data_IF_118443436040
#
_entry.id   IF_118443436040
#
_cell.length_a   1.000
_cell.length_b   1.000
_cell.length_c   1.000
_cell.angle_alpha   90.00
_cell.angle_beta   90.00
_cell.angle_gamma   90.00
#
_symmetry.space_group_name_H-M   'P 1'
#
loop_
_entity.id
_entity.type
_entity.pdbx_description
1 polymer ?
#
# COMPACT_ATOMS: atom_id res chain seq x y z
N UNK A 1 -24.10 -15.30 -9.04
CA UNK A 1 -25.57 -14.68 -8.28
C UNK A 1 -25.13 -13.67 -7.91
N UNK A 2 -25.71 -12.31 -7.87
CA UNK A 2 -25.41 -10.79 -7.65
C UNK A 2 -25.99 -10.84 -6.33
N UNK A 3 -25.71 -11.16 -5.20
CA UNK A 3 -26.49 -10.94 -3.23
C UNK A 3 -27.18 -10.01 -3.06
N UNK A 4 -26.51 -8.32 -3.58
CA UNK A 4 -27.25 -6.91 -2.99
C UNK A 4 -27.50 -6.50 -4.13
N UNK A 5 -28.40 -6.00 -3.58
CA UNK A 5 -29.82 -5.33 -4.49
C UNK A 5 -29.21 -3.63 -4.71
N UNK A 6 -28.05 -2.72 -3.49
CA UNK A 6 -27.65 -1.65 -3.56
C UNK A 6 -25.94 -1.58 -2.73
N UNK A 7 -25.46 -0.97 -2.85
CA UNK A 7 -24.32 -0.45 -2.07
C UNK A 7 -24.31 0.48 -1.48
N UNK A 8 -24.42 1.04 -0.53
CA UNK A 8 -24.09 2.15 0.57
C UNK A 8 -22.87 2.34 1.18
N UNK A 9 -21.99 3.38 0.82
CA UNK A 9 -20.77 3.36 1.54
C UNK A 9 -20.50 4.76 2.42
N UNK A 10 -20.15 4.81 3.48
CA UNK A 10 -19.83 6.06 4.50
C UNK A 10 -18.41 6.57 3.77
N UNK A 11 -17.62 6.34 3.12
CA UNK A 11 -16.20 6.73 2.77
C UNK A 11 -15.79 6.02 1.07
N UNK A 12 -15.20 6.48 0.48
CA UNK A 12 -14.83 6.00 -0.70
C UNK A 12 -14.93 7.21 -1.90
N UNK A 13 -14.88 6.89 -3.52
CA UNK A 13 -14.82 7.84 -4.22
C UNK A 13 -15.86 7.10 -5.55
N UNK A 14 -16.28 8.19 -6.37
CA UNK A 14 -16.86 7.95 -7.37
C UNK A 14 -16.15 6.78 -8.89
N UNK A 15 -15.22 7.14 -8.73
CA UNK A 15 -14.07 6.58 -9.51
C UNK A 15 -13.68 5.61 -8.78
N UNK A 16 -13.46 4.92 -7.45
CA UNK A 16 -12.73 4.11 -7.16
C UNK A 16 -13.30 2.12 -7.57
N UNK A 17 -12.87 1.78 -7.05
CA UNK A 17 -12.64 0.08 -7.53
C UNK A 17 -13.94 -0.69 -7.12
N UNK A 18 -14.72 0.01 -5.90
CA UNK A 18 -16.58 -0.40 -5.88
C UNK A 18 -17.35 0.20 -6.54
N UNK A 19 -17.15 1.62 -6.98
CA UNK A 19 -18.25 2.40 -7.98
C UNK A 19 -17.76 1.54 -8.82
N UNK A 20 -16.51 1.48 -9.78
CA UNK A 20 -16.37 0.41 -10.88
C UNK A 20 -17.42 -0.91 -10.80
N UNK A 21 -17.46 -1.43 -9.76
CA UNK A 21 -17.64 -2.60 -10.23
C UNK A 21 -19.55 -3.01 -9.77
N UNK A 22 -20.05 -1.70 -8.57
CA UNK A 22 -21.45 -1.05 -8.64
C UNK A 22 -21.89 -1.01 -10.18
N UNK A 23 -21.43 -0.28 -10.73
CA UNK A 23 -21.64 0.35 -12.11
C UNK A 23 -21.70 -1.01 -13.25
N UNK A 24 -20.72 -1.52 -12.93
CA UNK A 24 -20.32 -3.01 -13.70
C UNK A 24 -21.48 -3.83 -13.31
N UNK A 25 -21.99 -4.34 -12.12
CA UNK A 25 -23.05 -5.36 -12.11
C UNK A 25 -24.47 -4.31 -11.82
N UNK A 26 -24.20 -2.55 -12.57
CA UNK A 26 -25.81 -2.41 -12.64
C UNK A 26 -26.16 -2.33 -10.89
N UNK A 27 -25.42 -2.37 -9.93
CA UNK A 27 -26.36 -1.62 -8.79
C UNK A 27 -25.95 -0.13 -8.42
N UNK A 28 -27.35 -0.12 -7.38
CA UNK A 28 -27.43 1.04 -7.15
C UNK A 28 -26.35 1.46 -6.11
N UNK A 29 -25.53 2.57 -6.11
CA UNK A 29 -24.17 2.76 -5.47
C UNK A 29 -24.10 4.31 -5.02
N UNK A 30 -24.35 4.41 -3.23
CA UNK A 30 -23.82 5.67 -2.79
C UNK A 30 -22.25 5.93 -2.01
N UNK A 31 -21.86 6.50 -2.29
CA UNK A 31 -20.34 6.88 -1.50
C UNK A 31 -20.19 7.89 -1.12
N UNK A 32 -19.70 8.19 0.23
CA UNK A 32 -19.48 9.32 0.94
C UNK A 32 -20.58 9.73 1.81
N UNK A 33 -21.29 8.88 2.60
CA UNK A 33 -22.48 9.34 3.49
C UNK A 33 -22.07 9.41 4.63
N UNK A 34 -20.74 8.98 4.76
CA UNK A 34 -20.20 9.73 6.60
C UNK A 34 -20.52 9.39 7.76
N UNK A 35 -21.82 8.54 7.46
CA UNK A 35 -22.64 8.49 8.77
C UNK A 35 -24.09 7.31 8.55
N UNK A 36 -23.55 6.36 7.26
CA UNK A 36 -24.55 5.56 7.30
C UNK A 36 -24.52 4.44 8.01
N UNK A 37 -23.12 3.72 8.32
CA UNK A 37 -23.53 2.53 8.99
C UNK A 37 -23.98 2.85 10.28
N UNK A 38 -23.67 4.43 10.59
CA UNK A 38 -24.44 4.57 12.29
C UNK A 38 -25.91 4.98 11.83
N UNK A 39 -26.61 5.03 10.95
CA UNK A 39 -27.53 5.45 11.50
C UNK A 39 -29.14 4.31 10.41
N UNK A 40 -28.09 3.56 10.02
CA UNK A 40 -29.24 2.18 9.45
C UNK A 40 -28.76 0.86 10.04
N UNK A 41 -29.59 0.19 10.26
CA UNK A 41 -29.52 -0.56 11.33
C UNK A 41 -29.91 -1.83 10.11
N UNK A 42 -28.92 -3.46 10.55
CA UNK A 42 -29.05 -4.48 9.74
C UNK A 42 -30.83 -5.27 10.12
N UNK A 43 -31.10 -5.73 8.83
CA UNK A 43 -32.22 -5.98 8.43
C UNK A 43 -33.73 -4.82 8.36
N UNK A 44 -33.41 -3.69 8.26
CA UNK A 44 -34.04 -2.59 7.81
C UNK A 44 -34.42 -2.73 6.54
N UNK A 45 -35.60 -2.54 6.23
CA UNK A 45 -36.59 -2.53 5.16
C UNK A 45 -35.92 -0.98 4.52
N UNK A 46 -35.22 -0.97 2.95
CA UNK A 46 -35.26 0.46 2.64
C UNK A 46 -35.40 0.25 1.08
N UNK A 47 -35.36 1.76 0.80
CA UNK A 47 -36.15 2.02 -0.87
C UNK A 47 -34.32 3.01 -0.85
N UNK A 48 -33.25 2.66 -1.96
CA UNK A 48 -32.58 3.10 -2.47
C UNK A 48 -32.55 4.03 -4.29
N UNK A 49 -32.78 5.31 -4.20
CA UNK A 49 -32.42 6.21 -5.07
C UNK A 49 -31.18 6.62 -5.48
N UNK A 50 -30.64 5.78 -6.68
CA UNK A 50 -29.17 6.73 -6.56
C UNK A 50 -28.98 7.45 -7.73
N UNK A 51 -29.98 7.88 -8.22
CA UNK A 51 -29.96 9.10 -9.17
C UNK A 51 -30.32 10.72 -8.61
N UNK A 52 -31.41 10.33 -7.72
CA UNK A 52 -31.44 11.63 -6.64
C UNK A 52 -30.78 11.47 -5.32
N UNK A 53 -29.58 10.96 -5.18
CA UNK A 53 -29.13 10.31 -3.99
C UNK A 53 -29.73 10.45 -3.06
N UNK A 54 -30.94 9.88 -2.83
CA UNK A 54 -31.46 9.45 -1.43
C UNK A 54 -31.51 8.14 -1.10
N UNK A 55 -31.96 7.81 0.39
CA UNK A 55 -31.91 6.79 0.60
C UNK A 55 -33.40 6.75 1.81
N UNK A 56 -34.23 6.15 1.02
CA UNK A 56 -35.46 6.35 1.84
C UNK A 56 -36.05 4.95 3.03
N UNK A 57 -36.52 5.32 4.01
CA UNK A 57 -36.90 4.37 5.20
C UNK A 57 -38.18 3.75 4.57
N UNK A 58 -37.84 2.50 4.65
CA UNK A 58 -39.08 1.29 4.26
C UNK A 58 -39.06 1.28 2.27
N UNK A 59 -40.41 0.84 1.81
CA UNK A 59 -40.23 -0.15 0.37
C UNK A 59 -41.19 1.38 -0.07
N UNK A 60 -41.08 2.13 -1.25
CA UNK A 60 -41.31 2.82 -1.94
C UNK A 60 -42.22 2.10 -3.46
N UNK A 61 -43.16 1.94 -3.23
CA UNK A 61 -43.55 0.89 -4.72
C UNK A 61 -43.58 1.68 -6.02
N UNK A 62 -44.11 3.08 -5.70
CA UNK A 62 -44.19 3.96 -6.92
C UNK A 62 -42.42 4.05 -7.36
N UNK A 63 -41.70 3.99 -6.90
CA UNK A 63 -40.52 4.91 -7.20
C UNK A 63 -39.75 3.69 -7.73
N UNK A 64 -39.84 2.18 -7.90
CA UNK A 64 -40.03 1.02 -7.84
C UNK A 64 -40.26 0.61 -9.03
N UNK A 65 -41.53 0.87 -9.46
CA UNK A 65 -42.61 0.93 -10.69
C UNK A 65 -41.56 1.74 -11.62
N UNK A 66 -41.65 2.82 -11.57
CA UNK A 66 -40.83 3.86 -12.01
C UNK A 66 -40.04 3.62 -12.89
N UNK A 67 -38.45 3.74 -12.33
CA UNK A 67 -37.77 2.76 -12.73
C UNK A 67 -37.77 1.26 -13.51
N UNK A 68 -38.73 0.77 -13.06
CA UNK A 68 -38.79 -0.40 -13.68
C UNK A 68 -39.55 -0.21 -15.43
N UNK A 69 -40.47 0.72 -15.32
CA UNK A 69 -40.93 1.28 -16.80
C UNK A 69 -40.04 2.07 -17.50
N UNK A 70 -38.82 2.49 -16.71
CA UNK A 70 -38.24 3.36 -17.41
C UNK A 70 -36.61 2.09 -18.11
N UNK A 71 -36.29 1.55 -17.31
CA UNK A 71 -35.71 0.50 -17.85
C UNK A 71 -35.94 -0.46 -19.19
N UNK A 72 -37.29 -0.59 -19.07
CA UNK A 72 -37.82 -1.46 -20.55
C UNK A 72 -37.76 -0.59 -22.02
N UNK A 73 -37.06 0.63 -22.07
CA UNK A 73 -36.44 1.32 -23.17
C UNK A 73 -34.78 1.41 -23.08
N UNK A 74 -34.39 1.16 -22.18
CA UNK A 74 -32.79 1.19 -21.92
C UNK A 74 -32.23 0.12 -22.55
N UNK A 75 -31.08 0.55 -23.54
CA UNK A 75 -30.43 -0.55 -23.84
C UNK A 75 -30.78 -1.76 -25.17
N UNK A 76 -31.44 -1.37 -25.81
CA UNK A 76 -31.93 -1.42 -27.33
C UNK A 76 -32.24 -0.26 -28.19
N UNK A 77 -30.86 0.80 -27.47
CA UNK A 77 -30.44 1.39 -28.89
C UNK A 77 -29.72 0.86 -29.36
N UNK A 78 -28.92 0.90 -30.85
CA UNK A 78 -27.71 0.86 -31.63
C UNK A 78 -26.32 1.24 -30.75
N UNK A 79 -26.74 2.19 -30.23
CA UNK A 79 -25.31 3.57 -29.54
C UNK A 79 -25.19 2.52 -28.33
N UNK A 80 -26.36 2.00 -27.34
CA UNK A 80 -26.08 1.28 -26.35
C UNK A 80 -25.36 0.20 -26.66
N UNK A 81 -26.06 -0.90 -27.44
CA UNK A 81 -25.50 -2.01 -27.71
C UNK A 81 -23.61 -1.92 -28.35
N UNK A 82 -23.92 -1.09 -29.23
CA UNK A 82 -22.31 -0.53 -30.03
C UNK A 82 -21.26 -0.48 -28.34
N UNK A 83 -21.95 0.12 -27.74
CA UNK A 83 -21.00 0.15 -26.59
C UNK A 83 -20.49 -0.55 -25.69
N UNK A 84 -22.08 -1.16 -25.23
CA UNK A 84 -21.57 -2.82 -24.80
C UNK A 84 -20.43 -3.57 -25.06
N UNK A 85 -20.74 -3.91 -26.81
CA UNK A 85 -19.91 -4.72 -27.21
C UNK A 85 -18.52 -4.15 -27.12
N UNK A 86 -17.99 -2.73 -27.20
CA UNK A 86 -16.87 -2.53 -26.86
C UNK A 86 -16.57 -2.61 -25.93
N UNK A 87 -16.82 -2.36 -24.33
CA UNK A 87 -16.89 -2.15 -23.01
C UNK A 87 -16.23 -3.75 -23.03
N UNK A 88 -16.96 -4.86 -23.47
CA UNK A 88 -16.87 -6.23 -23.20
C UNK A 88 -15.24 -6.54 -23.63
N UNK A 89 -15.23 -6.01 -24.35
CA UNK A 89 -13.51 -5.93 -25.09
C UNK A 89 -12.20 -5.29 -24.70
N UNK A 90 -12.68 -3.88 -23.96
CA UNK A 90 -11.76 -3.03 -23.57
C UNK A 90 -11.53 -3.19 -21.85
N UNK A 91 -12.36 -3.14 -21.16
CA UNK A 91 -12.81 -2.98 -19.77
C UNK A 91 -13.05 -3.76 -18.64
N UNK A 92 -13.43 -5.15 -19.46
CA UNK A 92 -13.63 -6.31 -18.67
C UNK A 92 -12.00 -6.95 -18.25
N UNK A 93 -11.97 -7.21 -17.19
CA UNK A 93 -10.91 -8.18 -16.32
C UNK A 93 -11.32 -9.45 -16.47
N UNK A 94 -11.06 -9.96 -17.57
CA UNK A 94 -11.63 -11.56 -17.35
C UNK A 94 -10.89 -12.58 -16.96
N UNK A 95 -9.72 -12.11 -16.41
CA UNK A 95 -9.06 -12.96 -15.04
C UNK A 95 -9.57 -13.30 -13.67
N UNK A 96 -10.58 -13.59 -13.77
CA UNK A 96 -11.63 -13.71 -11.93
C UNK A 96 -10.51 -15.02 -11.10
N UNK A 97 -9.70 -15.51 -11.50
CA UNK A 97 -9.04 -16.99 -10.66
C UNK A 97 -7.85 -17.09 -10.62
N UNK A 98 -8.32 -16.12 -8.87
CA UNK A 98 -6.74 -15.87 -8.44
C UNK A 98 -6.31 -16.60 -7.56
N UNK A 99 -7.13 -17.43 -6.96
CA UNK A 99 -7.41 -18.49 -6.02
C UNK A 99 -7.12 -19.78 -6.49
N UNK A 100 -6.98 -20.14 -7.66
CA UNK A 100 -6.81 -21.61 -8.28
C UNK A 100 -6.17 -21.60 -9.05
N UNK A 101 -4.98 -22.12 -9.54
CA UNK A 101 -4.37 -22.52 -10.69
C UNK A 101 -3.06 -21.93 -10.93
N UNK A 102 -1.29 -22.33 -10.72
CA UNK A 102 -0.65 -22.31 -11.39
C UNK A 102 -0.96 -22.33 -13.17
N UNK A 103 -1.32 -21.59 -13.77
CA UNK A 103 -1.57 -21.48 -14.85
C UNK A 103 -0.05 -19.92 -15.64
N UNK A 104 0.52 -20.52 -16.27
CA UNK A 104 1.68 -19.58 -16.97
C UNK A 104 0.67 -18.85 -17.84
N UNK A 105 0.88 -17.21 -17.22
CA UNK A 105 -0.18 -16.58 -17.87
C UNK A 105 0.31 -15.89 -18.77
N UNK A 106 -0.17 -16.58 -20.51
CA UNK A 106 0.19 -15.81 -22.00
C UNK A 106 -0.94 -15.12 -22.59
N UNK A 107 -0.22 -14.33 -23.48
CA UNK A 107 -0.55 -13.48 -24.53
C UNK A 107 -1.78 -13.88 -25.21
N UNK A 108 -1.93 -15.33 -25.28
CA UNK A 108 -2.89 -16.45 -26.18
C UNK A 108 -4.20 -15.99 -25.45
N UNK A 109 -3.90 -16.13 -23.66
CA UNK A 109 -4.95 -15.77 -22.80
C UNK A 109 -5.63 -14.49 -22.62
N UNK A 110 -5.40 -13.72 -23.01
CA UNK A 110 -6.23 -11.80 -22.96
C UNK A 110 -7.29 -12.35 -23.79
N UNK A 111 -8.50 -11.92 -23.41
CA UNK A 111 -9.93 -11.81 -23.94
C UNK A 111 -9.89 -10.06 -24.13
N UNK A 112 -9.67 -9.38 -23.20
CA UNK A 112 -9.74 -8.12 -23.36
C UNK A 112 -8.48 -7.21 -23.83
N UNK A 113 -8.59 -5.83 -23.53
CA UNK A 113 -7.34 -4.63 -24.08
C UNK A 113 -6.87 -4.83 -22.02
N UNK A 114 -7.80 -4.65 -21.46
CA UNK A 114 -7.63 -4.59 -20.17
C UNK A 114 -6.57 -6.16 -19.58
N UNK A 115 -6.83 -6.76 -20.34
CA UNK A 115 -6.26 -8.63 -19.55
C UNK A 115 -5.08 -8.26 -20.54
N UNK A 116 -4.88 -7.48 -21.46
CA UNK A 116 -3.10 -7.57 -21.72
C UNK A 116 -2.23 -6.14 -20.97
N UNK A 117 -3.16 -5.52 -20.88
CA UNK A 117 -2.44 -4.52 -19.93
C UNK A 117 -2.32 -4.87 -18.48
N UNK A 118 -3.09 -5.70 -17.96
CA UNK A 118 -2.73 -6.54 -16.93
C UNK A 118 -1.62 -7.26 -16.85
N UNK A 119 -1.13 -8.13 -17.78
CA UNK A 119 -0.43 -8.77 -18.23
C UNK A 119 1.03 -8.61 -18.62
N UNK A 120 1.10 -7.31 -19.53
CA UNK A 120 2.10 -6.64 -19.28
C UNK A 120 2.74 -5.68 -18.31
N UNK A 121 1.78 -5.44 -17.56
CA UNK A 121 2.28 -4.68 -15.92
C UNK A 121 2.59 -6.31 -14.78
N UNK A 122 2.28 -7.46 -14.87
CA UNK A 122 2.63 -8.75 -14.50
C UNK A 122 4.13 -8.79 -14.78
N UNK A 123 3.94 -9.17 -16.05
CA UNK A 123 5.60 -9.12 -16.57
C UNK A 123 6.67 -8.08 -16.29
N UNK A 124 6.24 -7.14 -16.18
CA UNK A 124 7.20 -5.55 -15.95
C UNK A 124 7.79 -6.41 -14.33
N UNK A 125 6.64 -6.52 -12.99
CA UNK A 125 6.93 -7.02 -12.54
C UNK A 125 8.09 -8.18 -12.21
N UNK A 126 7.64 -9.17 -13.29
CA UNK A 126 8.65 -10.40 -13.39
C UNK A 126 9.66 -10.50 -13.65
N UNK A 127 9.66 -8.84 -14.57
CA UNK A 127 11.22 -8.94 -14.96
C UNK A 127 12.30 -7.97 -13.67
N UNK A 128 11.68 -7.70 -12.75
CA UNK A 128 11.97 -6.75 -11.79
C UNK A 128 12.28 -7.74 -10.96
N UNK A 129 11.56 -8.98 -10.84
CA UNK A 129 12.20 -10.02 -9.74
C UNK A 129 12.93 -10.72 -10.16
N UNK A 130 12.82 -11.52 -11.29
CA UNK A 130 13.62 -12.21 -11.86
C UNK A 130 14.37 -11.74 -12.85
N UNK A 131 15.74 -11.57 -12.49
CA UNK A 131 17.20 -10.79 -13.20
C UNK A 131 18.38 -10.93 -13.01
N UNK A 132 18.82 -11.88 -12.98
CA UNK A 132 20.49 -12.20 -12.78
C UNK A 132 20.82 -11.78 -13.47
N UNK A 133 20.86 -10.97 -14.98
CA UNK A 133 21.16 -10.75 -15.80
C UNK A 133 21.24 -8.87 -16.09
N UNK A 134 19.33 -8.64 -15.84
CA UNK A 134 19.23 -7.17 -16.33
C UNK A 134 19.63 -6.29 -14.78
N UNK A 135 19.85 -7.00 -13.58
CA UNK A 135 20.24 -6.63 -12.47
C UNK A 135 21.50 -6.02 -12.53
N UNK A 136 22.83 -6.44 -13.39
CA UNK A 136 23.94 -5.81 -13.54
C UNK A 136 24.18 -4.70 -13.75
N UNK A 137 23.39 -3.98 -14.96
CA UNK A 137 22.96 -2.84 -15.31
C UNK A 137 22.04 -2.01 -14.57
N UNK A 138 20.91 -2.27 -13.99
CA UNK A 138 20.09 -1.37 -13.33
C UNK A 138 21.13 -1.27 -12.08
N UNK A 139 21.24 -2.16 -11.52
CA UNK A 139 22.00 -2.17 -10.06
C UNK A 139 23.43 -1.30 -10.11
N UNK A 140 24.11 -1.29 -11.55
CA UNK A 140 25.22 -0.10 -12.08
C UNK A 140 24.69 1.63 -11.75
N UNK A 141 23.64 1.55 -12.31
CA UNK A 141 23.38 3.06 -11.80
C UNK A 141 23.01 3.31 -10.45
N UNK A 142 22.78 2.26 -9.36
CA UNK A 142 22.51 2.56 -8.07
C UNK A 142 23.27 3.13 -7.24
N UNK A 143 22.88 3.88 -6.33
CA UNK A 143 23.94 4.79 -5.36
C UNK A 143 23.98 3.87 -3.97
N UNK A 144 25.38 4.22 -2.92
CA UNK A 144 24.85 3.06 -2.13
C UNK A 144 24.41 4.83 -1.10
N UNK A 145 24.15 4.71 0.25
CA UNK A 145 23.54 5.50 0.86
C UNK A 145 24.25 4.57 2.43
N UNK A 146 25.39 5.17 2.97
CA UNK A 146 25.51 4.95 4.22
C UNK A 146 24.66 5.29 5.30
N UNK A 147 24.12 4.39 6.47
CA UNK A 147 23.91 5.12 7.65
C UNK A 147 24.94 3.90 8.88
N UNK A 148 25.03 5.00 9.16
CA UNK A 148 26.14 5.04 10.53
C UNK A 148 27.28 3.73 10.45
N UNK A 149 28.00 2.82 11.19
CA UNK A 149 28.80 1.89 10.86
C UNK A 149 28.54 0.82 10.06
N UNK A 150 27.38 0.27 10.11
CA UNK A 150 26.75 -1.23 9.87
C UNK A 150 25.70 -1.25 8.93
N UNK A 151 25.03 -0.08 8.37
CA UNK A 151 24.34 -0.31 7.59
C UNK A 151 24.33 0.21 6.19
N UNK A 152 23.87 -0.19 5.20
CA UNK A 152 23.98 0.06 3.64
C UNK A 152 22.99 0.14 2.97
N UNK A 153 22.40 1.21 2.47
CA UNK A 153 21.12 1.34 1.07
C UNK A 153 21.34 1.12 -0.01
N UNK A 154 21.17 0.37 -1.00
CA UNK A 154 21.15 0.61 -2.05
C UNK A 154 20.04 1.11 -2.59
N UNK A 155 20.24 2.57 -3.29
CA UNK A 155 18.92 2.98 -3.90
C UNK A 155 19.01 3.23 -5.48
N UNK A 156 17.96 3.04 -5.94
CA UNK A 156 17.65 3.16 -7.24
C UNK A 156 16.48 4.54 -7.45
N UNK A 157 16.83 5.53 -8.17
CA UNK A 157 16.36 6.56 -8.57
C UNK A 157 15.84 5.76 -10.23
N UNK A 158 14.42 5.97 -9.83
CA UNK A 158 13.57 5.56 -10.95
C UNK A 158 12.75 6.96 -11.42
N UNK A 159 12.58 8.26 -10.97
CA UNK A 159 12.06 9.54 -11.48
C UNK A 159 12.12 10.32 -10.47
N UNK A 160 13.38 11.38 -10.42
CA UNK A 160 14.04 12.36 -9.93
C UNK A 160 13.90 12.29 -8.10
N UNK A 161 13.79 11.52 -7.70
CA UNK A 161 14.07 10.84 -6.33
C UNK A 161 15.69 11.46 -5.26
N UNK A 162 16.69 11.75 -6.63
CA UNK A 162 17.90 12.12 -6.03
C UNK A 162 18.06 13.65 -7.04
N UNK A 163 18.81 14.69 -5.84
CA UNK A 163 18.65 16.28 -6.49
C UNK A 163 20.01 15.85 -7.55
N UNK A 164 20.03 16.03 -9.16
CA UNK A 164 21.32 16.48 -10.02
C UNK A 164 22.42 16.74 -9.69
N UNK A 165 23.44 16.22 -8.55
CA UNK A 165 24.30 16.77 -8.74
C UNK A 165 25.18 15.60 -9.42
N UNK A 166 26.72 16.07 -9.35
CA UNK A 166 27.03 15.08 -10.16
C UNK A 166 27.86 13.89 -9.65
N UNK A 167 27.06 12.55 -10.13
CA UNK A 167 27.33 11.37 -9.45
C UNK A 167 28.30 10.21 -9.81
N UNK A 168 29.30 11.03 -10.16
CA UNK A 168 30.64 10.33 -10.82
C UNK A 168 30.82 9.68 -9.73
N UNK A 169 30.96 9.75 -8.05
CA UNK A 169 30.61 8.59 -7.27
C UNK A 169 29.82 7.99 -6.98
N UNK A 170 29.94 6.43 -6.41
CA UNK A 170 29.29 5.66 -6.16
C UNK A 170 28.17 5.80 -4.93
N UNK A 171 28.80 6.47 -3.88
CA UNK A 171 28.32 6.84 -3.18
C UNK A 171 27.30 7.96 -2.25
N UNK A 172 26.07 8.16 -2.34
CA UNK A 172 25.57 9.57 -1.86
C UNK A 172 25.05 9.74 -0.04
N UNK A 173 24.99 10.93 -0.22
CA UNK A 173 24.58 11.34 1.28
C UNK A 173 23.18 11.23 1.24
N UNK A 174 22.33 11.70 2.72
CA UNK A 174 21.00 11.90 3.17
C UNK A 174 21.18 12.73 2.74
N UNK A 175 21.65 14.29 2.06
CA UNK A 175 21.36 15.89 2.01
C UNK A 175 21.17 15.65 -0.05
N UNK A 176 21.46 14.48 -0.36
CA UNK A 176 21.36 14.17 -1.84
C UNK A 176 20.14 13.75 -2.30
N UNK A 177 19.20 13.10 -1.29
CA UNK A 177 17.92 12.92 -1.55
C UNK A 177 16.76 13.97 -1.72
N UNK A 178 15.83 14.26 -2.68
CA UNK A 178 14.36 14.91 -2.52
C UNK A 178 13.22 14.06 -2.93
N UNK A 179 13.53 12.74 -3.11
CA UNK A 179 12.18 11.77 -2.69
C UNK A 179 11.32 12.64 -1.46
N UNK A 180 10.29 12.84 -1.43
CA UNK A 180 9.65 13.65 -0.30
C UNK A 180 9.27 12.49 1.01
N UNK A 181 8.71 11.24 0.16
CA UNK A 181 8.42 9.87 1.69
C UNK A 181 9.87 9.68 1.99
N UNK A 182 10.71 9.48 1.60
CA UNK A 182 12.01 9.04 2.10
C UNK A 182 12.83 10.05 3.04
N UNK A 183 12.48 11.57 2.63
CA UNK A 183 13.23 12.36 3.38
C UNK A 183 12.45 12.25 5.05
N UNK A 184 11.28 11.97 4.59
CA UNK A 184 10.19 12.45 6.08
C UNK A 184 10.85 10.92 6.66
N UNK A 185 10.96 9.84 6.04
CA UNK A 185 11.07 8.46 6.99
C UNK A 185 12.93 8.92 7.87
N UNK A 186 13.34 9.49 6.52
CA UNK A 186 15.07 9.44 6.70
C UNK A 186 15.27 9.87 7.85
N UNK A 187 14.51 10.84 8.24
CA UNK A 187 14.99 11.96 9.29
C UNK A 187 14.84 11.72 10.47
N UNK A 188 14.15 10.66 11.01
CA UNK A 188 14.20 9.79 11.93
C UNK A 188 14.65 8.58 11.81
N UNK A 189 14.43 8.12 10.89
CA UNK A 189 15.18 6.78 10.72
C UNK A 189 16.93 7.06 10.70
N UNK A 190 17.35 7.85 9.94
CA UNK A 190 18.83 8.02 10.16
C UNK A 190 19.02 8.53 11.19
N UNK A 191 18.34 9.20 12.49
CA UNK A 191 18.79 10.35 13.54
C UNK A 191 19.80 9.63 14.03
N UNK A 192 20.88 10.33 14.54
CA UNK A 192 21.87 9.88 15.24
C UNK A 192 20.98 9.58 17.44
N UNK A 193 21.66 8.55 17.74
CA UNK A 193 21.05 8.43 19.02
C UNK A 193 21.83 8.87 20.30
N UNK A 194 21.39 9.55 21.19
CA UNK A 194 22.41 10.71 22.62
C UNK A 194 22.84 9.14 22.91
N UNK A 195 24.11 9.19 23.20
CA UNK A 195 25.17 7.84 24.16
C UNK A 195 24.70 7.68 25.34
N UNK A 196 23.36 6.05 25.21
CA UNK A 196 23.29 5.39 26.58
C UNK A 196 24.83 4.58 27.03
N UNK A 197 25.36 5.33 28.37
CA UNK A 197 26.56 4.69 28.96
C UNK A 197 26.30 2.90 28.75
N UNK A 198 27.04 2.40 28.43
CA UNK A 198 27.33 0.70 28.96
C UNK A 198 26.32 -0.05 27.71
N UNK A 199 26.60 -0.88 26.68
CA UNK A 199 27.44 -1.89 27.33
C UNK A 199 28.44 -2.35 26.07
N UNK A 200 29.44 -2.68 26.00
CA UNK A 200 30.83 -2.86 25.37
C UNK A 200 30.79 -4.36 25.08
N UNK A 201 30.98 -4.85 24.31
CA UNK A 201 31.10 -6.27 23.96
C UNK A 201 29.38 -6.87 23.35
N UNK A 202 29.30 -7.49 21.90
CA UNK A 202 28.60 -8.53 21.09
C UNK A 202 28.55 -7.75 19.66
N UNK A 203 29.97 -7.63 18.89
CA UNK A 203 30.06 -6.56 17.24
C UNK A 203 31.00 -7.09 16.61
N UNK A 204 30.99 -8.23 16.57
CA UNK A 204 32.25 -8.48 15.66
C UNK A 204 31.91 -9.68 15.20
N UNK A 205 30.99 -10.64 14.54
CA UNK A 205 30.63 -11.63 13.77
C UNK A 205 29.03 -11.42 12.93
N UNK A 206 28.42 -10.47 12.59
CA UNK A 206 27.58 -10.09 11.80
C UNK A 206 27.78 -9.77 10.39
N UNK A 207 28.06 -11.09 9.81
CA UNK A 207 28.63 -10.11 8.38
C UNK A 207 27.16 -10.50 7.63
N UNK A 208 26.49 -8.73 7.85
CA UNK A 208 25.08 -8.26 6.91
C UNK A 208 25.64 -8.87 5.14
N UNK A 209 25.37 -10.29 4.59
CA UNK A 209 25.92 -10.11 3.24
C UNK A 209 24.59 -9.73 2.28
N UNK A 210 23.35 -8.86 3.02
CA UNK A 210 22.58 -8.46 2.52
C UNK A 210 22.34 -7.48 2.41
N UNK A 211 22.43 -6.57 1.66
CA UNK A 211 22.21 -5.00 1.49
C UNK A 211 20.35 -4.39 1.91
N UNK A 212 20.35 -3.59 1.98
CA UNK A 212 19.03 -3.07 2.62
C UNK A 212 18.50 -2.28 0.88
N UNK A 213 17.33 -2.17 0.56
CA UNK A 213 17.10 -1.41 -0.65
C UNK A 213 16.50 -0.20 -0.88
N UNK A 214 16.23 0.56 -1.49
CA UNK A 214 15.35 1.67 -1.74
C UNK A 214 14.93 1.94 -3.20
N UNK A 215 14.13 2.09 -3.54
CA UNK A 215 13.63 2.40 -4.73
C UNK A 215 12.70 3.63 -4.96
N UNK A 216 12.97 5.07 -5.57
CA UNK A 216 12.46 5.92 -5.28
C UNK A 216 12.07 6.29 -5.88
N UNK A 217 11.18 7.85 -6.35
CA UNK A 217 11.18 8.76 -6.87
C UNK A 217 11.19 10.04 -6.10
N UNK A 218 10.52 11.55 -6.92
CA UNK A 218 10.26 12.51 -6.07
C UNK A 218 9.19 12.20 -5.09
N UNK A 219 8.15 11.24 -5.31
CA UNK A 219 7.07 11.13 -4.80
C UNK A 219 6.69 9.92 -4.38
N UNK A 220 7.82 8.74 -4.66
CA UNK A 220 7.80 7.76 -4.21
C UNK A 220 9.04 6.76 -3.61
N UNK A 221 8.24 6.19 -2.73
CA UNK A 221 9.43 5.18 -2.14
C UNK A 221 8.88 3.61 -1.98
N UNK A 222 9.86 2.84 -2.26
CA UNK A 222 9.83 1.07 -1.93
C UNK A 222 10.90 1.12 -1.14
N UNK A 223 10.95 0.46 0.39
CA UNK A 223 11.86 0.15 0.97
C UNK A 223 11.94 -0.55 1.75
N UNK A 224 13.02 -1.74 1.34
CA UNK A 224 13.37 -2.91 2.18
C UNK A 224 14.32 -2.83 2.42
N UNK A 225 14.05 -3.66 4.16
CA UNK A 225 15.29 -3.67 5.13
C UNK A 225 15.55 -4.86 5.74
N UNK A 226 16.45 -5.30 5.28
CA UNK A 226 17.13 -6.58 6.28
C UNK A 226 17.40 -6.55 7.67
N UNK A 227 16.48 -7.24 8.79
CA UNK A 227 16.74 -6.96 10.31
C UNK A 227 17.67 -8.69 10.30
N UNK A 228 18.57 -8.95 9.79
CA UNK A 228 19.17 -10.52 10.63
C UNK A 228 18.41 -11.48 9.40
N UNK A 229 17.53 -12.37 9.82
CA UNK A 229 17.06 -13.58 8.70
C UNK A 229 15.58 -12.31 8.80
N UNK A 230 14.85 -11.52 9.34
CA UNK A 230 13.81 -10.68 8.98
C UNK A 230 13.17 -9.53 8.37
N UNK A 231 12.72 -9.67 7.43
CA UNK A 231 12.65 -8.50 6.29
C UNK A 231 11.53 -7.56 6.13
N UNK A 232 12.03 -6.52 6.45
CA UNK A 232 10.51 -5.81 6.71
C UNK A 232 10.23 -4.61 5.54
N UNK A 233 9.06 -4.19 4.84
CA UNK A 233 8.58 -3.57 3.72
C UNK A 233 8.14 -1.90 4.34
N UNK A 234 8.62 -0.51 3.71
CA UNK A 234 7.72 0.46 3.29
C UNK A 234 7.28 0.54 1.95
N UNK A 235 6.34 0.59 1.70
CA UNK A 235 5.73 1.14 0.16
C UNK A 235 4.92 3.00 0.35
N UNK A 236 5.42 3.87 -0.34
CA UNK A 236 4.36 5.20 0.10
C UNK A 236 4.50 5.82 -1.32
N UNK A 237 3.19 6.73 -1.86
CA UNK A 237 3.49 7.85 -2.30
C UNK A 237 2.95 8.58 -1.60
N UNK A 238 3.72 9.67 -1.92
CA UNK A 238 2.88 10.99 -1.47
C UNK A 238 3.28 12.26 -2.33
N UNK A 239 2.39 12.56 -2.70
CA UNK A 239 1.86 14.02 -3.61
C UNK A 239 1.21 14.91 -2.70
N UNK A 240 0.41 15.52 -3.60
CA UNK A 240 -0.22 16.85 -3.30
C UNK A 240 -1.35 16.68 -3.29
N UNK A 241 -2.10 15.95 -3.81
CA UNK A 241 -3.45 15.30 -4.27
C UNK A 241 -3.60 14.59 -3.09
N UNK A 242 -4.10 14.59 -2.01
CA UNK A 242 -4.46 13.63 -0.66
C UNK A 242 -4.82 12.29 -1.64
N UNK A 243 -5.41 12.13 -2.32
CA UNK A 243 -6.66 10.74 -3.06
C UNK A 243 -5.46 9.89 -3.37
N UNK A 244 -4.50 10.31 -3.77
CA UNK A 244 -3.05 9.31 -4.40
C UNK A 244 -2.62 8.71 -3.33
N UNK A 245 -2.23 9.44 -2.17
CA UNK A 245 -1.25 9.32 -0.92
C UNK A 245 -1.72 8.01 -0.05
N UNK A 246 -0.56 7.17 -0.21
CA UNK A 246 -0.65 6.15 0.77
C UNK A 246 0.59 5.62 1.54
N UNK A 247 0.58 4.79 2.25
CA UNK A 247 1.58 4.16 3.21
C UNK A 247 1.00 3.07 3.27
N UNK A 248 2.04 1.73 3.00
CA UNK A 248 1.69 0.46 3.32
C UNK A 248 2.99 0.09 4.12
N UNK A 249 2.94 -0.97 4.67
CA UNK A 249 3.71 -1.65 6.11
C UNK A 249 3.80 -2.63 5.77
N UNK A 250 4.82 -3.44 6.01
CA UNK A 250 5.29 -4.94 6.24
C UNK A 250 5.57 -5.04 7.35
N UNK A 251 6.15 -5.67 8.45
CA UNK A 251 6.75 -6.20 9.37
C UNK A 251 6.55 -7.77 9.48
N UNK A 252 7.70 -8.94 9.50
CA UNK A 252 7.85 -9.92 9.07
C UNK A 252 7.58 -10.69 10.57
N UNK A 253 7.29 -11.72 10.84
CA UNK A 253 7.02 -12.33 12.22
C UNK A 253 7.31 -14.10 12.44
N UNK A 254 8.97 -13.73 12.04
CA UNK A 254 10.00 -14.92 11.83
C UNK A 254 10.04 -15.69 13.15
N UNK A 255 9.36 -15.27 14.33
CA UNK A 255 9.52 -15.55 16.06
C UNK A 255 8.50 -15.38 16.77
N UNK A 256 7.57 -15.77 15.92
CA UNK A 256 6.19 -15.66 16.81
C UNK A 256 5.69 -14.33 17.12
N UNK A 257 4.12 -14.42 17.09
CA UNK A 257 3.52 -12.96 17.42
C UNK A 257 3.79 -12.61 18.83
N UNK A 258 4.27 -13.60 19.69
CA UNK A 258 4.95 -12.74 21.12
C UNK A 258 6.40 -12.29 21.04
N UNK A 259 6.82 -11.66 19.65
CA UNK A 259 7.96 -11.39 19.80
C UNK A 259 7.85 -9.57 19.80
N UNK A 260 8.27 -9.28 21.01
CA UNK A 260 8.04 -7.86 21.10
C UNK A 260 8.39 -6.66 20.28
N UNK A 261 9.54 -6.90 19.42
CA UNK A 261 9.16 -6.47 17.63
C UNK A 261 7.88 -6.19 16.95
N UNK A 262 7.76 -7.49 16.98
CA UNK A 262 6.05 -7.38 16.28
C UNK A 262 5.33 -6.73 17.06
N UNK A 263 4.60 -6.87 18.40
CA UNK A 263 3.89 -6.69 19.40
C UNK A 263 4.18 -4.89 19.84
N UNK A 264 4.76 -4.46 19.28
CA UNK A 264 5.40 -2.89 19.55
C UNK A 264 4.97 -2.70 17.74
N UNK A 265 5.56 -3.11 16.90
CA UNK A 265 5.27 -2.54 15.55
C UNK A 265 3.47 -2.25 15.59
N UNK A 266 3.08 -3.37 16.57
CA UNK A 266 1.00 -3.52 15.63
C UNK A 266 0.97 -2.29 16.61
N UNK A 267 1.05 -2.32 17.85
CA UNK A 267 0.43 -0.85 19.12
C UNK A 267 1.14 0.67 18.12
N UNK A 268 2.34 0.16 17.33
CA UNK A 268 2.23 2.03 16.80
C UNK A 268 1.61 1.95 15.62
N UNK A 269 1.36 0.94 14.63
CA UNK A 269 0.29 1.21 13.72
C UNK A 269 -1.19 1.19 13.81
N UNK A 270 -1.68 0.39 15.14
CA UNK A 270 -2.64 0.82 15.78
C UNK A 270 -3.14 2.42 16.16
N UNK A 271 -1.94 2.99 16.90
CA UNK A 271 -1.73 4.50 17.40
C UNK A 271 -1.99 5.60 16.40
N UNK A 272 -1.09 5.66 15.31
CA UNK A 272 -1.14 5.57 14.01
C UNK A 272 -2.52 5.69 13.26
N UNK A 273 -3.34 4.91 13.73
CA UNK A 273 -4.88 4.71 12.63
C UNK A 273 -4.68 4.12 11.77
N UNK A 274 -3.57 3.49 11.29
CA UNK A 274 -3.59 2.18 10.10
C UNK A 274 -4.51 1.27 10.31
N UNK A 275 -4.86 0.75 9.05
CA UNK A 275 -6.03 -0.36 9.13
C UNK A 275 -4.75 -1.30 9.00
N UNK A 276 -4.83 -2.60 10.07
CA UNK A 276 -4.07 -3.94 10.38
C UNK A 276 -5.03 -5.05 9.42
N UNK A 277 -3.54 -6.08 9.24
CA UNK A 277 -4.51 -7.51 9.15
C UNK A 277 -2.81 -8.29 9.73
N UNK A 278 -3.25 -8.81 9.92
CA UNK A 278 -2.49 -10.38 10.96
C UNK A 278 -2.58 -11.60 10.28
N UNK A 279 -1.08 -12.10 9.91
CA UNK A 279 -1.23 -13.31 9.56
C UNK A 279 -0.27 -13.91 10.40
N UNK A 280 0.14 -15.23 10.58
CA UNK A 280 1.16 -16.12 11.38
C UNK A 280 2.62 -15.53 10.73
N UNK A 281 2.74 -14.87 9.99
CA UNK A 281 4.33 -14.86 8.97
C UNK A 281 4.64 -13.15 9.46
N UNK A 282 3.74 -12.64 8.89
CA UNK A 282 3.66 -10.94 9.29
C UNK A 282 2.46 -10.26 9.65
N UNK A 283 3.11 -8.72 10.00
CA UNK A 283 2.18 -7.85 10.11
C UNK A 283 1.54 -6.93 9.08
N UNK A 284 0.90 -6.63 8.13
CA UNK A 284 0.36 -5.78 6.91
C UNK A 284 -0.34 -4.25 7.74
N UNK A 285 0.38 -3.29 7.43
CA UNK A 285 -0.49 -2.29 7.83
C UNK A 285 -0.33 -1.48 6.40
N UNK A 286 -1.61 -0.37 6.51
CA UNK A 286 -1.92 0.11 5.64
C UNK A 286 -2.70 1.76 6.00
N UNK A 287 -2.45 2.71 5.12
CA UNK A 287 -3.12 3.90 5.21
C UNK A 287 -3.36 4.65 4.15
N UNK A 288 -4.38 5.62 3.86
CA UNK A 288 -4.53 6.12 2.81
C UNK A 288 -5.33 7.69 2.81
N UNK A 289 -5.16 8.25 2.00
CA UNK A 289 -6.41 9.78 1.49
C UNK A 289 -6.11 10.28 2.79
N UNK A 290 -4.87 10.65 3.04
CA UNK A 290 -4.05 11.93 4.04
C UNK A 290 -3.64 12.78 3.20
N UNK A 291 -3.99 13.90 3.72
CA UNK A 291 -2.84 15.68 3.39
C UNK A 291 -1.37 15.11 3.61
N UNK A 292 -0.59 15.67 2.56
CA UNK A 292 0.24 15.41 2.84
C UNK A 292 1.37 15.46 3.94
N UNK A 293 1.06 16.66 4.23
CA UNK A 293 1.98 16.70 5.62
C UNK A 293 1.36 15.54 6.97
N UNK A 294 0.06 15.23 6.65
CA UNK A 294 -0.27 14.09 7.59
C UNK A 294 0.56 13.05 7.56
N UNK A 295 0.85 12.48 6.01
CA UNK A 295 1.27 11.29 5.59
C UNK A 295 2.90 11.27 5.82
N UNK A 296 3.12 12.72 5.94
CA UNK A 296 5.03 12.79 6.48
C UNK A 296 4.86 12.48 8.07
N UNK A 297 4.23 13.16 8.70
CA UNK A 297 4.12 12.83 10.15
C UNK A 297 3.72 11.20 10.38
N UNK A 298 3.24 10.61 9.68
CA UNK A 298 3.24 8.98 10.07
C UNK A 298 4.42 8.29 9.77
N UNK A 299 5.14 8.92 8.44
CA UNK A 299 6.56 8.12 8.20
C UNK A 299 7.69 8.45 9.20
N UNK A 300 7.28 9.95 9.71
CA UNK A 300 8.63 10.46 10.54
C UNK A 300 8.25 9.18 12.04
N UNK A 301 7.11 8.83 11.75
CA UNK A 301 6.49 7.70 13.79
C UNK A 301 7.40 6.78 13.10
N UNK A 302 7.04 5.86 11.83
CA UNK A 302 7.84 4.74 11.09
C UNK A 302 9.26 4.66 11.37
N UNK A 303 9.96 5.70 10.88
CA UNK A 303 10.98 6.00 10.82
C UNK A 303 11.91 6.12 12.39
N UNK A 304 11.16 6.66 13.24
CA UNK A 304 11.50 6.11 14.73
C UNK A 304 11.61 5.23 15.20
N UNK A 305 10.20 4.33 14.86
CA UNK A 305 9.40 3.03 14.79
C UNK A 305 11.47 1.99 14.36
N UNK A 306 11.61 1.93 12.93
CA UNK A 306 13.16 1.21 12.86
C UNK A 306 14.02 1.73 13.26
N UNK A 307 14.40 2.81 13.71
CA UNK A 307 15.67 3.40 14.53
C UNK A 307 15.17 2.98 15.79
N UNK A 308 14.30 2.61 16.66
CA UNK A 308 14.25 1.94 17.60
C UNK A 308 13.97 0.56 17.69
N UNK A 309 13.78 -0.17 17.19
CA UNK A 309 13.83 -1.87 16.63
C UNK A 309 15.12 -1.84 15.74
N UNK A 310 16.11 -1.46 15.50
CA UNK A 310 17.52 -1.52 14.87
C UNK A 310 18.35 -1.53 15.99
N UNK A 311 18.21 -0.76 16.88
CA UNK A 311 19.39 -0.75 17.76
C UNK A 311 19.16 -1.48 18.60
N UNK A 312 18.18 -2.23 19.22
CA UNK A 312 17.59 -3.48 19.64
C UNK A 312 17.91 -4.89 19.48
N UNK A 313 18.27 -4.61 17.75
CA UNK A 313 18.93 -5.76 17.00
C UNK A 313 20.17 -6.23 17.50
N UNK A 314 21.23 -5.02 17.49
CA UNK A 314 22.28 -4.93 18.05
C UNK A 314 22.81 -5.76 19.34
N UNK A 315 21.32 -5.24 20.21
CA UNK A 315 21.86 -5.15 21.75
C UNK A 315 20.93 -6.92 22.07
N UNK A 316 19.98 -7.29 20.91
CA UNK A 316 19.02 -8.72 21.13
C UNK A 316 17.58 -7.99 21.66
N UNK A 317 16.38 -8.33 21.08
CA UNK A 317 15.17 -8.30 21.97
C UNK A 317 14.83 -8.86 23.21
N UNK A 318 15.98 -9.74 24.30
CA UNK A 318 15.59 -9.87 25.13
C UNK A 318 14.94 -9.91 26.86
N UNK A 319 15.08 -8.05 26.04
CA UNK A 319 14.36 -7.28 27.74
C UNK A 319 13.85 -6.85 27.38
N UNK A 320 12.64 -6.62 26.06
CA UNK A 320 11.36 -5.91 26.06
C UNK A 320 10.67 -5.82 27.12
N UNK A 321 10.80 -5.07 28.12
CA UNK A 321 9.70 -4.91 28.96
C UNK A 321 8.56 -3.68 28.24
N UNK A 322 7.43 -4.25 29.64
CA UNK A 322 5.99 -3.08 28.65
C UNK A 322 6.24 -1.98 29.12
N UNK A 323 7.35 -1.35 30.00
CA UNK A 323 7.43 -0.19 30.40
C UNK A 323 8.93 0.38 29.12
N UNK A 324 9.40 -0.70 28.54
CA UNK A 324 10.24 0.26 27.34
C UNK A 324 9.25 1.01 25.88
N UNK A 325 7.95 -0.21 25.63
CA UNK A 325 7.76 0.59 24.96
C UNK A 325 6.37 1.22 25.48
N UNK A 326 6.24 1.89 26.89
CA UNK A 326 5.46 3.24 27.38
C UNK A 326 6.61 4.41 26.77
N UNK A 327 7.73 3.84 26.60
CA UNK A 327 8.59 5.38 26.36
C UNK A 327 9.30 5.69 24.71
N UNK A 328 8.26 4.91 24.18
CA UNK A 328 8.40 4.91 22.24
C UNK A 328 7.35 5.99 22.03
N UNK A 329 6.45 6.21 22.99
CA UNK A 329 5.74 7.37 22.93
C UNK A 329 6.12 8.37 23.47
#
# INVERSE_FOLDING_TARGET
MQKASAILTDSGKTDGSVASLARRFRIPFIVGLKDATKRLFNGELLTIDADENVVYQGLIKELINYYLIEELGYGDELEHQMFQMVQDKVANLSFTNWETQTQDFNINSCQTIHDLAYLACENAIKGLIKGDSYQKEFFRASKLLKWGKYMVFQIIDIGDGLKSANFSESTISFEDIQSRPMIALGEKLFAPKKKEKDSSAIADNVSFKKKNFAVLSKEYLNLTIHLGPAIDMIDSYVCEESELNYIFCRFSNLKGEAHPRFKLAREVMQQLSFEIEETPIALSAWISQLSPSAMEKRLHAIGNLFNFIHFRDEGGYSNLSSESISRFF
#
